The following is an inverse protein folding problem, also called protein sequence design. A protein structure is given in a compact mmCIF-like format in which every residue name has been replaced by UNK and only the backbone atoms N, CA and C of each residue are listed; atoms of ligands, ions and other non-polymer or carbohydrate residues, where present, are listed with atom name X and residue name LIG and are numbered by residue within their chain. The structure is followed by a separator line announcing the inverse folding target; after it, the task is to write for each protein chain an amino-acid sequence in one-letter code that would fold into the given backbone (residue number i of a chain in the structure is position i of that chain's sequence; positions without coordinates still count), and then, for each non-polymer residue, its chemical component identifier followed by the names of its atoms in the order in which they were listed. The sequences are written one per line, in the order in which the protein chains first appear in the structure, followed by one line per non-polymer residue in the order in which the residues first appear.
data_IF_567671260438
#
_entry.id   IF_567671260438
#
_cell.length_a   1.000
_cell.length_b   1.000
_cell.length_c   1.000
_cell.angle_alpha   90.00
_cell.angle_beta   90.00
_cell.angle_gamma   90.00
#
_symmetry.space_group_name_H-M   'P 1'
#
loop_
_entity.id
_entity.type
_entity.pdbx_description
1 polymer ?
#
# COMPACT_ATOMS: atom_id res chain seq x y z
N UNK A 1 4.05 17.36 -21.42
CA UNK A 1 4.05 17.26 -20.46
C UNK A 1 3.16 16.43 -19.86
N UNK A 2 3.19 16.16 -18.54
CA UNK A 2 1.95 15.08 -18.21
C UNK A 2 1.14 15.57 -17.36
N UNK A 3 -1.02 15.04 -17.84
CA UNK A 3 -1.67 15.60 -17.24
C UNK A 3 -2.13 13.93 -16.10
N UNK A 4 -2.11 14.24 -15.17
CA UNK A 4 -2.31 13.19 -14.47
C UNK A 4 -3.02 13.54 -13.37
N UNK A 5 -4.76 12.27 -13.65
CA UNK A 5 -5.75 12.10 -12.79
C UNK A 5 -5.55 11.04 -11.87
N UNK A 6 -5.50 11.20 -10.56
CA UNK A 6 -5.44 10.21 -9.80
C UNK A 6 -6.93 9.69 -8.87
N UNK A 7 -7.53 9.01 -8.71
CA UNK A 7 -8.79 8.93 -7.56
C UNK A 7 -8.31 9.08 -6.17
N UNK A 8 -9.47 9.70 -5.38
CA UNK A 8 -9.21 9.78 -4.01
C UNK A 8 -9.25 7.97 -3.16
N UNK A 9 -8.85 7.94 -2.24
CA UNK A 9 -8.83 6.47 -2.40
C UNK A 9 -8.73 6.06 -0.53
N UNK A 10 -9.44 5.30 0.24
CA UNK A 10 -9.56 4.52 1.38
C UNK A 10 -9.45 3.05 1.10
N UNK A 11 -7.96 2.44 1.43
CA UNK A 11 -7.95 1.07 1.11
C UNK A 11 -7.53 0.39 3.11
N UNK A 12 -7.97 -0.31 2.98
CA UNK A 12 -8.54 -1.06 4.25
C UNK A 12 -8.31 -2.36 4.01
N UNK A 13 -7.40 -3.12 5.36
CA UNK A 13 -6.66 -4.33 5.02
C UNK A 13 -6.76 -5.35 6.63
N UNK A 14 -6.57 -6.30 6.65
CA UNK A 14 -6.74 -6.78 7.98
C UNK A 14 -6.04 -8.54 7.15
N UNK A 15 -5.18 -8.78 7.90
CA UNK A 15 -4.24 -9.74 7.66
C UNK A 15 -3.59 -10.64 8.83
N UNK A 16 -4.35 -11.60 9.28
CA UNK A 16 -3.48 -12.96 9.78
C UNK A 16 -2.29 -13.40 9.19
N UNK A 17 -1.14 -12.88 9.80
CA UNK A 17 -0.19 -13.18 8.96
C UNK A 17 0.66 -14.80 9.10
N UNK A 18 -0.09 -15.48 10.30
CA UNK A 18 -0.24 -16.56 10.24
C UNK A 18 -0.51 -17.39 9.00
N UNK A 19 -1.78 -17.30 8.75
CA UNK A 19 -2.67 -17.94 7.81
C UNK A 19 -1.51 -17.59 5.97
N UNK A 20 -1.38 -16.53 6.31
CA UNK A 20 0.01 -15.85 4.91
C UNK A 20 1.21 -16.66 4.81
N UNK A 21 1.73 -17.15 5.79
CA UNK A 21 2.44 -17.80 6.37
C UNK A 21 2.57 -19.81 5.96
N UNK A 22 1.41 -20.04 6.52
CA UNK A 22 0.97 -21.48 6.01
C UNK A 22 0.74 -21.34 4.65
N UNK A 23 -0.06 -20.23 4.09
CA UNK A 23 0.28 -20.59 2.40
C UNK A 23 1.56 -20.76 1.91
N UNK A 24 2.55 -19.73 2.50
CA UNK A 24 3.89 -19.69 1.66
C UNK A 24 4.56 -20.47 1.83
N UNK A 25 4.59 -21.73 2.62
CA UNK A 25 5.19 -23.10 3.73
C UNK A 25 6.32 -22.29 4.57
N UNK A 26 5.90 -21.28 5.03
CA UNK A 26 6.68 -20.91 5.95
C UNK A 26 6.27 -21.00 7.62
N UNK A 27 5.34 -22.04 8.06
CA UNK A 27 4.24 -21.47 9.43
C UNK A 27 5.36 -21.83 10.31
N UNK A 28 6.56 -22.07 10.44
CA UNK A 28 7.28 -22.21 11.66
C UNK A 28 8.29 -21.45 11.99
N UNK A 29 7.82 -19.63 11.41
CA UNK A 29 8.19 -18.79 11.56
C UNK A 29 7.35 -17.82 12.71
N UNK A 30 5.93 -17.87 12.43
CA UNK A 30 5.10 -17.72 13.53
C UNK A 30 3.39 -18.42 13.98
N UNK A 31 3.75 -19.37 13.05
CA UNK A 31 2.81 -20.58 13.84
C UNK A 31 2.57 -21.37 14.82
N UNK A 32 2.39 -22.59 14.99
CA UNK A 32 2.44 -23.67 16.31
C UNK A 32 3.71 -24.27 16.20
N UNK A 33 4.60 -24.15 15.22
CA UNK A 33 5.99 -25.16 15.07
C UNK A 33 7.09 -24.15 15.63
N UNK A 34 6.26 -22.46 15.79
CA UNK A 34 8.13 -21.44 16.05
C UNK A 34 8.37 -21.56 17.22
N UNK A 35 9.62 -21.58 17.38
CA UNK A 35 10.82 -21.74 18.55
C UNK A 35 10.70 -20.41 18.84
N UNK A 36 9.98 -20.23 19.95
CA UNK A 36 10.15 -19.25 21.02
C UNK A 36 10.83 -19.37 22.18
N UNK A 37 11.81 -20.36 22.24
CA UNK A 37 12.83 -20.59 23.34
C UNK A 37 13.66 -19.38 23.70
N UNK A 38 14.24 -18.81 23.16
CA UNK A 38 14.79 -17.10 23.23
C UNK A 38 13.58 -16.12 23.76
N UNK A 39 12.34 -16.16 24.15
CA UNK A 39 11.97 -15.28 24.50
C UNK A 39 11.36 -15.60 25.92
N UNK A 40 11.34 -17.13 26.18
CA UNK A 40 11.07 -17.88 27.44
C UNK A 40 11.44 -19.28 27.70
N UNK A 41 11.51 -19.61 28.68
CA UNK A 41 11.63 -21.33 28.83
C UNK A 41 10.64 -22.20 28.97
N UNK A 42 9.41 -21.50 28.96
CA UNK A 42 8.18 -21.94 28.59
C UNK A 42 7.77 -22.49 27.42
N UNK A 43 6.62 -23.29 27.29
CA UNK A 43 6.29 -23.87 25.75
C UNK A 43 5.22 -22.95 25.26
N UNK A 44 5.66 -21.86 24.39
CA UNK A 44 5.06 -20.62 24.09
C UNK A 44 4.44 -20.83 22.68
N UNK A 45 3.12 -20.04 22.69
CA UNK A 45 2.65 -20.55 20.97
C UNK A 45 2.76 -18.92 20.98
N UNK A 46 2.43 -18.78 19.50
CA UNK A 46 1.78 -16.96 18.88
C UNK A 46 0.09 -17.48 18.72
N UNK A 47 -0.78 -16.75 19.63
CA UNK A 47 -1.82 -16.55 19.17
C UNK A 47 -2.61 -16.43 18.39
N UNK A 48 -1.91 -14.62 17.90
CA UNK A 48 -2.72 -14.65 16.75
C UNK A 48 -1.69 -13.66 16.31
N UNK A 49 -1.36 -13.25 14.75
CA UNK A 49 -0.60 -12.03 14.42
C UNK A 49 -1.08 -11.19 13.10
N UNK A 50 -1.58 -10.09 13.85
CA UNK A 50 -2.59 -9.25 13.15
C UNK A 50 -2.11 -8.01 12.52
N UNK A 51 -1.87 -7.80 11.27
CA UNK A 51 -1.79 -6.87 10.31
C UNK A 51 -2.57 -5.89 10.10
N UNK A 52 -3.03 -5.47 10.68
CA UNK A 52 -4.35 -3.83 10.41
C UNK A 52 -3.62 -2.76 9.60
N UNK A 53 -4.58 -2.28 8.32
CA UNK A 53 -3.97 -1.09 7.13
C UNK A 53 -4.97 -0.55 6.88
N UNK A 54 -4.46 1.01 7.13
CA UNK A 54 -5.27 2.22 6.32
C UNK A 54 -4.12 2.89 5.89
N UNK A 55 -4.56 3.32 4.66
CA UNK A 55 -4.09 4.01 3.58
C UNK A 55 -5.68 4.79 2.81
N UNK A 56 -4.91 6.33 3.10
CA UNK A 56 -5.76 7.48 2.74
C UNK A 56 -4.90 8.02 1.40
N UNK A 57 -5.53 8.34 0.12
CA UNK A 57 -5.13 9.23 -0.52
C UNK A 57 -5.95 10.28 -0.60
N UNK A 58 -5.87 11.35 -0.17
CA UNK A 58 -6.93 12.55 -0.45
C UNK A 58 -6.26 13.90 -1.27
N UNK A 59 -6.59 14.82 -1.63
CA UNK A 59 -6.67 15.79 -2.62
C UNK A 59 -6.36 16.51 -0.56
N UNK A 60 -5.27 17.63 -1.14
CA UNK A 60 -4.82 18.22 -0.35
C UNK A 60 -5.80 19.75 -0.04
N UNK A 61 -6.29 19.87 1.21
CA UNK A 61 -7.36 21.03 1.37
C UNK A 61 -6.21 22.66 1.60
N UNK A 62 -5.24 22.44 0.89
CA UNK A 62 -4.23 24.09 1.19
C UNK A 62 -3.32 23.90 -0.62
N UNK A 63 -3.67 25.47 -0.96
CA UNK A 63 -3.54 25.64 -2.00
C UNK A 63 -3.50 24.55 -3.42
N UNK A 64 -4.28 25.29 -3.89
CA UNK A 64 -4.70 24.03 -5.40
C UNK A 64 -3.27 24.87 -6.03
N UNK A 65 -2.86 23.23 -6.74
CA UNK A 65 -1.75 23.46 -7.74
C UNK A 65 -1.39 24.71 -8.72
N UNK A 66 -0.71 26.09 -8.59
CA UNK A 66 -0.60 27.17 -9.38
C UNK A 66 -1.27 26.30 -10.85
N UNK A 67 -1.99 26.97 -11.44
CA UNK A 67 -2.25 26.26 -12.25
C UNK A 67 -1.00 26.73 -13.63
N UNK A 68 -0.07 25.73 -14.16
CA UNK A 68 0.88 26.76 -14.97
C UNK A 68 0.55 27.31 -16.12
N UNK A 69 1.17 28.58 -16.17
CA UNK A 69 0.78 29.91 -17.04
C UNK A 69 1.02 28.96 -18.58
N UNK A 70 -0.13 29.19 -19.26
CA UNK A 70 -0.13 28.55 -20.69
C UNK A 70 1.35 28.79 -21.60
N UNK A 71 1.84 27.28 -21.62
CA UNK A 71 3.21 27.63 -22.21
C UNK A 71 2.70 27.35 -23.85
N UNK A 72 3.68 28.18 -24.45
CA UNK A 72 3.12 28.47 -26.36
C UNK A 72 3.57 27.25 -27.05
N UNK A 73 2.46 26.81 -27.52
CA UNK A 73 2.42 25.12 -28.72
C UNK A 73 3.72 24.41 -28.56
N UNK A 74 3.69 23.92 -26.89
CA UNK A 74 4.24 22.93 -26.60
C UNK A 74 4.54 22.17 -26.86
N UNK A 75 5.18 20.45 -26.83
CA UNK A 75 4.63 18.99 -27.03
C UNK A 75 3.16 18.46 -26.99
N UNK A 76 2.46 17.44 -27.35
CA UNK A 76 1.22 17.28 -26.70
C UNK A 76 1.16 16.78 -25.44
N UNK A 77 0.45 17.33 -24.35
CA UNK A 77 0.71 17.07 -23.32
C UNK A 77 -0.34 15.22 -23.18
N UNK A 78 0.66 14.16 -22.24
CA UNK A 78 0.15 13.10 -22.05
C UNK A 78 -0.84 12.79 -21.14
N UNK A 79 -2.09 12.81 -21.24
CA UNK A 79 -3.31 12.59 -20.08
C UNK A 79 -3.48 10.90 -20.26
N UNK A 80 -3.06 11.16 -18.85
CA UNK A 80 -2.80 9.81 -17.75
C UNK A 80 -4.07 9.74 -16.90
N UNK A 81 -5.25 8.48 -16.61
CA UNK A 81 -6.10 8.69 -15.50
C UNK A 81 -6.15 7.60 -15.00
N UNK A 82 -5.69 7.16 -13.94
CA UNK A 82 -5.97 5.57 -12.92
C UNK A 82 -7.42 5.23 -12.93
N UNK A 83 -8.33 4.98 -14.34
CA UNK A 83 -9.49 4.85 -13.89
C UNK A 83 -9.94 3.15 -14.03
N UNK A 84 -9.16 1.95 -14.27
CA UNK A 84 -8.72 0.65 -13.79
C UNK A 84 -8.09 0.13 -13.11
N UNK A 85 -8.12 -0.82 -12.84
CA UNK A 85 -7.05 -1.24 -11.58
C UNK A 85 -5.52 -0.83 -11.71
N UNK A 86 -5.05 -0.99 -10.72
CA UNK A 86 -3.53 -0.72 -10.74
C UNK A 86 -2.72 -1.22 -9.43
N UNK A 87 -1.60 -1.03 -9.34
CA UNK A 87 -0.86 -1.31 -8.42
C UNK A 87 -0.36 0.49 -7.47
N UNK A 88 -0.08 0.13 -6.83
CA UNK A 88 0.66 1.05 -5.82
C UNK A 88 1.68 0.69 -4.93
N UNK A 89 2.93 1.51 -4.78
CA UNK A 89 3.92 1.25 -3.42
C UNK A 89 4.25 2.31 -3.46
N UNK A 90 4.31 2.84 -1.99
CA UNK A 90 5.37 3.74 -1.55
C UNK A 90 6.68 3.58 -0.96
N UNK A 91 7.84 4.14 -1.93
CA UNK A 91 9.12 3.97 -1.51
C UNK A 91 9.49 5.12 -1.02
N UNK A 92 10.61 4.76 -0.31
CA UNK A 92 11.39 5.74 0.35
C UNK A 92 12.98 6.32 -0.49
N UNK A 93 13.16 7.06 -0.70
CA UNK A 93 13.62 7.47 -1.90
C UNK A 93 15.86 6.79 -1.92
N UNK A 94 15.88 7.43 -0.82
CA UNK A 94 17.34 6.78 -0.50
C UNK A 94 17.99 5.45 0.04
N UNK A 95 17.13 4.85 0.82
CA UNK A 95 17.13 3.05 1.10
C UNK A 95 16.71 2.48 0.06
N UNK A 96 14.92 2.92 -0.76
CA UNK A 96 14.53 1.86 -1.36
C UNK A 96 13.71 1.02 -0.63
N UNK A 97 13.80 1.63 0.60
CA UNK A 97 12.56 0.60 1.27
C UNK A 97 11.10 1.12 0.83
N UNK A 98 10.42 -0.37 0.83
CA UNK A 98 9.02 -0.32 0.79
C UNK A 98 8.29 0.05 1.63
N UNK A 99 7.48 1.24 2.05
CA UNK A 99 6.90 1.33 3.01
C UNK A 99 5.46 1.04 3.06
N UNK A 100 5.01 0.50 1.54
CA UNK A 100 3.78 0.46 1.36
C UNK A 100 3.55 -0.31 -0.03
N UNK A 101 3.02 -1.67 -0.42
CA UNK A 101 2.33 -2.30 -1.34
C UNK A 101 1.18 -2.11 -1.05
N UNK A 102 0.17 -2.57 -2.22
CA UNK A 102 -1.00 -2.17 -2.80
C UNK A 102 -1.60 -2.30 -3.73
N UNK A 103 -2.95 -2.86 -4.08
CA UNK A 103 -3.49 -2.73 -4.98
C UNK A 103 -4.87 -2.53 -5.12
N UNK A 104 -5.36 -1.53 -6.06
CA UNK A 104 -6.74 -0.57 -6.57
C UNK A 104 -7.50 -1.41 -7.24
N UNK A 105 -8.21 -2.55 -6.56
CA UNK A 105 -9.74 -3.52 -7.81
C UNK A 105 -10.12 -2.95 -8.04
N UNK A 106 -11.01 -1.96 -7.52
CA UNK A 106 -11.72 -1.25 -8.33
C UNK A 106 -11.69 0.64 -7.89
N UNK A 107 -10.90 1.34 -8.75
CA UNK A 107 -10.97 2.63 -8.75
C UNK A 107 -12.04 3.54 -8.68
N UNK A 108 -13.04 3.28 -9.24
CA UNK A 108 -14.19 4.14 -9.01
C UNK A 108 -14.93 3.89 -8.51
N UNK A 109 -14.98 2.82 -7.16
CA UNK A 109 -16.26 2.37 -5.63
C UNK A 109 -15.88 3.96 -5.74
N UNK A 110 -17.06 4.22 -4.96
CA UNK A 110 -16.81 4.84 -4.14
C UNK A 110 -16.51 5.08 -2.57
N UNK A 111 -15.79 5.90 -1.82
CA UNK A 111 -15.07 5.29 -0.27
C UNK A 111 -16.15 5.12 0.49
#
# INVERSE_FOLDING_TARGET
AISLTIPQLTLKGFYDLQDLLAQTKLPALLGAEANLGKISDANLRVGKVLNSVLFELKADEGEHPTESAPQPAGPEVLEVTLNSPFLLAVLERDSAALHFLGRVSNPLSAA
#
